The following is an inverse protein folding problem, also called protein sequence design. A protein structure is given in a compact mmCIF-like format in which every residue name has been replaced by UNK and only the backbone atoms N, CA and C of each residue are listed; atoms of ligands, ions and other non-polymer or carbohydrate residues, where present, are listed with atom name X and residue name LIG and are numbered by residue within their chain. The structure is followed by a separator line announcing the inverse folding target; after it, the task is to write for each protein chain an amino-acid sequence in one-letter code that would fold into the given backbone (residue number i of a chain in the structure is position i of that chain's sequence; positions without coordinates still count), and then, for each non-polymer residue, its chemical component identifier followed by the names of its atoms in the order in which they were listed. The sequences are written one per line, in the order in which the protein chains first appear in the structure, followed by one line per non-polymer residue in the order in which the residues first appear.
data_IF_483218060992
#
_entry.id   IF_483218060992
#
_cell.length_a   1.000
_cell.length_b   1.000
_cell.length_c   1.000
_cell.angle_alpha   90.00
_cell.angle_beta   90.00
_cell.angle_gamma   90.00
#
_symmetry.space_group_name_H-M   'P 1'
#
loop_
_entity.id
_entity.type
_entity.pdbx_description
1 polymer ?
#
# COMPACT_ATOMS: atom_id res chain seq x y z
N UNK A 1 -4.24 19.74 -3.32
CA UNK A 1 -3.21 18.56 -3.61
C UNK A 1 -2.95 18.29 -4.63
N UNK A 2 -1.31 17.75 -4.76
CA UNK A 2 -1.06 16.94 -6.10
C UNK A 2 -1.27 15.68 -6.09
N UNK A 3 -1.09 15.33 -7.43
CA UNK A 3 -1.08 13.70 -7.36
C UNK A 3 0.39 13.22 -6.50
N UNK A 4 1.39 13.94 -6.32
CA UNK A 4 2.75 13.26 -5.19
C UNK A 4 2.44 13.81 -4.22
N UNK A 5 1.26 14.49 -3.83
CA UNK A 5 0.82 14.47 -2.54
C UNK A 5 0.48 13.11 -1.76
N UNK A 6 -0.66 12.68 -2.56
CA UNK A 6 -1.66 11.47 -1.97
C UNK A 6 -0.36 10.39 -2.74
N UNK A 7 0.16 10.54 -3.77
CA UNK A 7 1.02 9.51 -3.18
C UNK A 7 2.07 8.82 -2.53
N UNK A 8 2.99 10.04 -1.55
CA UNK A 8 3.43 10.02 -0.81
C UNK A 8 2.90 9.12 0.34
N UNK A 9 1.63 9.98 0.82
CA UNK A 9 0.63 9.46 1.60
C UNK A 9 0.29 8.26 1.55
N UNK A 10 0.12 7.72 0.53
CA UNK A 10 -0.13 6.34 0.42
C UNK A 10 0.71 5.39 0.42
N UNK A 11 2.09 5.86 -0.26
CA UNK A 11 2.88 4.99 0.17
C UNK A 11 3.65 4.77 1.75
N UNK A 12 3.10 5.93 2.17
CA UNK A 12 3.19 5.92 3.88
C UNK A 12 2.45 5.03 4.46
N UNK A 13 1.39 5.36 4.19
CA UNK A 13 -0.14 3.66 4.62
C UNK A 13 0.05 2.72 4.50
N UNK A 14 0.77 2.08 3.21
CA UNK A 14 1.01 1.05 2.87
C UNK A 14 2.41 0.58 3.23
N UNK A 15 3.04 1.42 3.42
CA UNK A 15 4.18 0.79 4.27
C UNK A 15 4.63 0.42 5.73
N UNK A 16 3.12 1.17 6.19
CA UNK A 16 2.48 0.75 7.66
C UNK A 16 2.00 -0.62 7.66
N UNK A 17 1.42 -0.79 6.80
CA UNK A 17 0.12 -2.08 6.67
C UNK A 17 1.36 -3.50 7.40
N UNK A 18 0.82 -4.01 8.38
CA UNK A 18 1.35 -5.39 8.67
C UNK A 18 1.46 -5.73 7.78
N UNK A 19 2.74 -6.78 7.74
CA UNK A 19 2.87 -7.84 6.34
C UNK A 19 3.04 -7.56 5.08
N UNK A 20 3.52 -5.79 5.01
CA UNK A 20 3.99 -5.71 3.69
C UNK A 20 5.43 -5.47 4.12
N UNK A 21 6.42 -6.21 3.10
CA UNK A 21 7.52 -6.04 2.84
C UNK A 21 8.05 -4.81 2.47
N UNK A 22 7.71 -4.11 1.02
CA UNK A 22 7.84 -3.49 -0.01
C UNK A 22 6.50 -2.47 -0.77
N UNK A 23 6.68 -1.55 -1.34
CA UNK A 23 5.80 -0.84 -1.74
C UNK A 23 6.72 -0.56 -3.38
N UNK A 24 6.28 -0.72 -4.68
CA UNK A 24 6.84 0.26 -5.32
C UNK A 24 5.79 0.59 -6.57
N UNK A 25 5.87 1.95 -7.07
CA UNK A 25 4.89 2.65 -7.81
C UNK A 25 5.71 2.32 -9.00
N UNK A 26 4.99 2.18 -9.86
CA UNK A 26 5.13 2.45 -11.59
C UNK A 26 4.31 2.99 -12.03
N UNK A 27 4.45 3.45 -13.61
CA UNK A 27 3.86 4.38 -14.12
C UNK A 27 1.91 4.74 -13.73
N UNK A 28 1.88 3.19 -14.44
CA UNK A 28 0.56 2.48 -14.43
C UNK A 28 0.17 1.18 -13.53
N UNK A 29 0.84 0.62 -12.77
CA UNK A 29 0.54 0.22 -11.75
C UNK A 29 1.53 0.16 -10.07
N UNK A 30 0.89 -0.31 -8.79
CA UNK A 30 1.70 -0.47 -7.80
C UNK A 30 1.73 -1.58 -7.36
N UNK A 31 3.26 -2.60 -7.30
CA UNK A 31 3.66 -3.75 -6.38
C UNK A 31 3.44 -3.73 -5.48
N UNK A 32 3.21 -4.76 -4.67
CA UNK A 32 2.96 -4.66 -3.01
C UNK A 32 4.11 -6.08 -3.05
N UNK A 33 4.82 -5.97 -1.89
CA UNK A 33 5.33 -7.31 -1.57
C UNK A 33 5.20 -7.65 -0.63
N UNK A 34 4.76 -9.24 0.35
CA UNK A 34 4.34 -8.99 0.97
C UNK A 34 5.44 -9.57 2.27
N UNK A 35 5.76 -9.83 3.66
CA UNK A 35 6.76 -10.90 4.11
C UNK A 35 6.11 -12.10 3.69
N UNK A 36 7.24 -13.01 4.06
CA UNK A 36 7.25 -14.36 3.97
C UNK A 36 5.70 -14.69 4.86
N UNK A 37 5.64 -13.59 6.28
CA UNK A 37 4.75 -14.14 7.32
C UNK A 37 3.85 -13.68 7.06
N UNK A 38 3.57 -12.88 6.19
CA UNK A 38 2.04 -12.27 5.86
C UNK A 38 0.80 -13.27 5.15
N UNK A 39 0.05 -12.49 5.38
CA UNK A 39 -1.16 -12.98 4.66
C UNK A 39 -1.71 -12.46 3.75
N UNK A 40 -2.53 -12.46 2.46
CA UNK A 40 -2.81 -11.37 1.48
C UNK A 40 -4.38 -11.15 1.74
N UNK A 41 -5.07 -11.79 2.80
CA UNK A 41 -6.06 -11.87 3.21
C UNK A 41 -6.62 -11.03 4.06
N UNK A 42 -5.57 -10.15 4.87
CA UNK A 42 -5.08 -9.50 6.09
C UNK A 42 -4.97 -8.13 5.32
N UNK A 43 -3.94 -8.37 4.61
CA UNK A 43 -3.24 -7.23 3.88
C UNK A 43 -4.05 -6.50 2.76
N UNK A 44 -4.80 -7.87 2.24
CA UNK A 44 -6.08 -6.92 1.57
C UNK A 44 -7.12 -6.22 1.77
N UNK A 45 -7.27 -6.63 3.02
CA UNK A 45 -8.52 -5.55 3.98
C UNK A 45 -8.07 -4.65 4.40
N UNK A 46 -6.73 -4.19 4.51
CA UNK A 46 -5.96 -2.89 5.35
C UNK A 46 -6.03 -1.97 4.17
N UNK A 47 -5.19 -2.60 2.57
CA UNK A 47 -4.81 -1.98 1.84
C UNK A 47 -6.62 -1.48 1.23
N UNK A 48 -7.53 -1.92 1.14
CA UNK A 48 -8.70 -1.37 0.62
C UNK A 48 -9.44 -0.90 1.48
N UNK A 49 -8.94 -0.21 2.61
CA UNK A 49 -9.32 0.62 3.94
C UNK A 49 -8.81 1.59 3.77
N UNK A 50 -7.22 1.40 2.96
CA UNK A 50 -6.53 3.02 2.86
C UNK A 50 -6.79 3.16 1.20
N UNK A 51 -7.25 2.95 0.65
CA UNK A 51 -7.83 3.33 -0.62
C UNK A 51 -9.21 4.13 -0.71
N UNK A 52 -10.29 3.33 0.35
CA UNK A 52 -11.51 3.93 0.66
C UNK A 52 -11.66 4.98 1.57
N UNK A 53 -10.39 5.41 2.23
CA UNK A 53 -10.10 6.82 2.83
C UNK A 53 -9.60 8.32 2.08
N UNK A 54 -9.32 7.75 0.60
CA UNK A 54 -9.14 8.48 -0.43
C UNK A 54 -9.99 9.24 -1.38
#
# INVERSE_FOLDING_TARGET
SSFQDIKDSLYSDLMETEGVLSVFFGPNFITITKEESGEWKLISQDIYNIFDKL
#
